data_IF_104001247277
#
_entry.id   IF_104001247277
#
_cell.length_a   1.000
_cell.length_b   1.000
_cell.length_c   1.000
_cell.angle_alpha   90.00
_cell.angle_beta   90.00
_cell.angle_gamma   90.00
#
_symmetry.space_group_name_H-M   'P 1'
#
loop_
_entity.id
_entity.type
_entity.pdbx_description
1 polymer ?
#
# COMPACT_ATOMS: atom_id res chain seq x y z
N UNK A 1 12.64 -13.77 3.41
CA UNK A 1 12.26 -12.36 3.74
C UNK A 1 12.14 -12.62 5.29
N UNK A 2 12.97 -11.40 5.76
CA UNK A 2 13.44 -11.92 7.16
C UNK A 2 12.37 -11.10 7.94
N UNK A 3 11.45 -11.42 7.92
CA UNK A 3 10.39 -11.32 8.74
C UNK A 3 10.55 -10.71 10.37
N UNK A 4 11.69 -10.39 10.95
CA UNK A 4 11.70 -9.74 11.85
C UNK A 4 12.40 -8.12 11.84
N UNK A 5 12.67 -7.89 10.75
CA UNK A 5 13.37 -6.29 9.94
C UNK A 5 12.17 -5.90 9.70
N UNK A 6 11.13 -6.48 8.97
CA UNK A 6 9.57 -6.04 8.30
C UNK A 6 8.79 -5.56 9.87
N UNK A 7 8.73 -6.81 10.77
CA UNK A 7 7.76 -6.71 12.47
C UNK A 7 8.51 -5.51 12.93
N UNK A 8 9.82 -5.19 13.31
CA UNK A 8 10.46 -3.81 13.70
C UNK A 8 9.92 -2.57 12.87
N UNK A 9 9.85 -2.85 11.75
CA UNK A 9 9.62 -1.15 11.37
C UNK A 9 8.07 -0.55 11.35
N UNK A 10 7.15 -1.77 11.50
CA UNK A 10 5.61 -1.84 11.88
C UNK A 10 5.56 -1.60 12.97
N UNK A 11 6.46 -1.68 13.74
CA UNK A 11 6.27 -1.82 15.14
C UNK A 11 6.55 -0.31 15.30
N UNK A 12 7.82 0.25 14.55
CA UNK A 12 7.89 1.81 14.92
C UNK A 12 6.69 3.09 14.40
N UNK A 13 5.66 1.91 13.65
CA UNK A 13 4.61 3.12 13.53
C UNK A 13 3.53 2.96 14.46
N UNK A 14 3.77 3.63 15.92
CA UNK A 14 2.83 3.66 16.54
C UNK A 14 1.90 4.57 16.73
N UNK A 15 1.04 4.59 17.53
CA UNK A 15 -0.48 5.79 17.90
C UNK A 15 0.36 7.34 18.09
N UNK A 16 1.45 7.24 18.28
CA UNK A 16 1.97 8.72 18.54
C UNK A 16 2.29 9.48 16.71
N UNK A 17 2.70 8.30 15.98
CA UNK A 17 3.34 8.92 14.99
C UNK A 17 2.19 9.07 13.58
N UNK A 18 0.97 7.74 13.93
CA UNK A 18 -0.33 8.16 13.33
C UNK A 18 -1.00 9.62 13.67
N UNK A 19 -0.74 9.99 14.95
CA UNK A 19 -1.48 11.39 15.35
C UNK A 19 -0.42 12.84 14.60
N UNK A 20 0.71 12.27 15.16
CA UNK A 20 1.65 13.31 14.01
C UNK A 20 0.75 13.07 12.37
N UNK A 21 1.09 12.22 11.69
CA UNK A 21 0.65 12.32 10.60
C UNK A 21 -0.74 12.13 10.13
N UNK A 22 -1.87 12.41 10.63
CA UNK A 22 -3.16 13.01 10.61
C UNK A 22 -2.90 14.55 10.44
N UNK A 23 -2.04 15.20 11.38
CA UNK A 23 -1.78 16.83 10.58
C UNK A 23 -1.01 16.94 9.87
N UNK A 24 -0.23 16.30 9.32
CA UNK A 24 0.49 16.22 8.05
C UNK A 24 -0.43 15.79 6.52
N UNK A 25 -1.40 14.91 6.86
CA UNK A 25 -2.44 14.54 5.60
C UNK A 25 -3.38 15.76 5.17
N UNK A 26 -3.60 16.68 6.44
CA UNK A 26 -4.22 18.20 6.21
C UNK A 26 -3.44 18.62 5.51
N UNK A 27 -2.43 18.71 5.31
CA UNK A 27 -1.50 20.01 4.06
C UNK A 27 -1.17 19.26 2.91
N UNK A 28 -1.41 17.55 2.93
CA UNK A 28 -1.05 16.75 1.24
C UNK A 28 -2.89 16.51 0.88
N UNK A 29 -2.87 17.29 -0.62
CA UNK A 29 -4.17 17.50 -1.06
C UNK A 29 -4.60 15.37 -1.50
N UNK A 30 -6.10 15.83 -1.42
CA UNK A 30 -6.47 14.58 -2.03
C UNK A 30 -6.48 14.01 -3.54
N UNK A 31 -5.63 15.26 -4.28
CA UNK A 31 -5.59 14.83 -5.41
C UNK A 31 -4.05 14.19 -5.77
N UNK A 32 -2.85 14.13 -5.20
CA UNK A 32 -2.11 13.91 -5.45
C UNK A 32 -1.69 11.79 -5.01
N UNK A 33 -2.68 11.33 -4.05
CA UNK A 33 -3.29 10.26 -3.99
C UNK A 33 -3.51 9.59 -5.22
N UNK A 34 -4.35 10.43 -6.10
CA UNK A 34 -5.10 9.73 -7.52
C UNK A 34 -3.64 9.69 -8.52
N UNK A 35 -2.81 10.42 -8.29
CA UNK A 35 -1.78 10.39 -9.43
C UNK A 35 -0.32 9.47 -9.79
N UNK A 36 -1.04 8.54 -8.47
CA UNK A 36 0.50 7.78 -8.54
C UNK A 36 0.36 6.38 -9.11
N UNK A 37 1.47 6.25 -10.46
CA UNK A 37 2.24 5.27 -11.07
C UNK A 37 3.11 4.46 -10.43
N UNK A 38 2.44 3.09 -10.62
CA UNK A 38 3.10 1.81 -9.53
C UNK A 38 3.84 1.14 -10.78
N UNK A 39 3.80 1.51 -12.26
CA UNK A 39 4.23 0.60 -13.58
C UNK A 39 5.53 -0.09 -13.48
N UNK A 40 6.71 0.63 -12.67
CA UNK A 40 7.88 0.76 -12.96
C UNK A 40 9.04 -0.37 -11.95
N UNK A 41 8.26 -0.99 -11.12
CA UNK A 41 8.80 -1.42 -9.64
C UNK A 41 8.88 -3.39 -9.79
N UNK A 42 10.32 -3.08 -10.61
CA UNK A 42 11.19 -4.86 -10.92
C UNK A 42 12.29 -5.36 -9.78
N UNK A 43 11.81 -6.32 -8.98
CA UNK A 43 12.24 -7.15 -8.38
C UNK A 43 13.25 -6.87 -6.56
N UNK A 44 13.32 -6.01 -6.03
CA UNK A 44 13.28 -6.11 -4.10
C UNK A 44 11.82 -4.99 -4.09
N UNK A 45 11.56 -4.81 -5.34
CA UNK A 45 10.51 -3.53 -4.99
C UNK A 45 9.10 -4.24 -5.58
N UNK A 46 8.80 -5.60 -5.94
CA UNK A 46 8.29 -6.44 -6.38
C UNK A 46 7.52 -6.99 -5.24
N UNK A 47 7.83 -7.27 -3.99
CA UNK A 47 6.89 -7.65 -2.51
C UNK A 47 6.29 -6.13 -2.14
N UNK A 48 7.15 -5.21 -2.18
CA UNK A 48 6.44 -3.83 -1.52
C UNK A 48 5.30 -3.36 -2.70
N UNK A 49 5.66 -3.60 -4.24
CA UNK A 49 4.48 -3.32 -4.62
C UNK A 49 3.32 -3.90 -4.87
N UNK A 50 3.55 -5.32 -4.54
CA UNK A 50 2.57 -6.19 -4.27
C UNK A 50 1.52 -5.64 -3.30
N UNK A 51 2.17 -5.69 -1.77
CA UNK A 51 1.84 -5.21 -0.56
C UNK A 51 0.79 -3.97 -0.73
N UNK A 52 1.68 -2.92 -1.80
CA UNK A 52 1.02 -1.46 -1.71
C UNK A 52 -0.53 -1.82 -2.36
N UNK A 53 -0.40 -2.45 -3.70
CA UNK A 53 -1.16 -2.94 -4.87
C UNK A 53 -2.56 -3.87 -4.11
N UNK A 54 -2.34 -4.81 -3.34
CA UNK A 54 -3.51 -5.14 -2.39
C UNK A 54 -4.36 -4.31 -1.31
N UNK A 55 -3.11 -3.23 -0.79
CA UNK A 55 -3.82 -2.47 0.21
C UNK A 55 -4.52 -0.85 -0.46
N UNK A 56 -4.17 -1.07 -1.65
CA UNK A 56 -5.00 0.02 -2.88
C UNK A 56 -6.35 -0.76 -3.07
N UNK A 57 -6.56 -1.96 -3.45
CA UNK A 57 -7.54 -2.56 -3.90
C UNK A 57 -8.62 -3.25 -2.94
N UNK A 58 -7.81 -2.82 -2.07
CA UNK A 58 -8.74 -2.98 -0.56
C UNK A 58 -9.31 -1.81 0.07
N UNK A 59 -9.19 -0.75 -0.48
CA UNK A 59 -9.52 0.91 0.10
C UNK A 59 -10.65 0.62 0.07
N UNK A 60 -11.50 0.79 -0.38
CA UNK A 60 -13.01 0.47 -0.49
C UNK A 60 -13.95 -0.77 -0.15
N UNK A 61 -12.92 -1.95 -0.15
CA UNK A 61 -13.39 -3.15 0.50
C UNK A 61 -13.16 -4.01 -1.14
N UNK A 62 -12.64 -4.99 -0.60
CA UNK A 62 -12.60 -6.25 -2.10
C UNK A 62 -12.34 -7.15 -1.08
N UNK A 63 -13.42 -8.11 -2.21
CA UNK A 63 -13.18 -10.16 -2.08
C UNK A 63 -11.75 -10.32 -2.11
N UNK A 64 -11.40 -11.57 -1.74
CA UNK A 64 -10.30 -12.32 -1.74
C UNK A 64 -10.14 -12.41 -3.55
N UNK A 65 -11.26 -13.09 -3.85
CA UNK A 65 -11.17 -13.37 -5.18
C UNK A 65 -10.81 -12.19 -5.81
N UNK A 66 -11.35 -11.16 -6.38
CA UNK A 66 -11.00 -9.76 -6.84
C UNK A 66 -9.44 -9.22 -6.46
N UNK A 67 -9.02 -9.07 -5.62
CA UNK A 67 -7.63 -8.74 -5.05
C UNK A 67 -6.93 -10.16 -5.79
N UNK A 68 -7.05 -11.29 -5.70
CA UNK A 68 -6.76 -12.43 -6.34
C UNK A 68 -6.05 -12.19 -8.30
N UNK A 69 -7.44 -11.83 -8.80
CA UNK A 69 -7.13 -11.77 -9.91
C UNK A 69 -6.43 -10.49 -10.50
N UNK A 70 -7.00 -9.23 -9.78
CA UNK A 70 -6.07 -8.30 -10.33
C UNK A 70 -4.79 -8.05 -9.77
N UNK A 71 -4.19 -8.60 -8.69
CA UNK A 71 -2.49 -8.60 -8.73
C UNK A 71 -1.60 -9.92 -9.36
N UNK A 72 -2.34 -10.39 -10.48
CA UNK A 72 -1.87 -11.92 -11.09
C UNK A 72 -1.01 -12.35 -10.10
N UNK A 73 -1.69 -13.14 -8.83
CA UNK A 73 -0.49 -13.68 -7.30
C UNK A 73 -1.17 -15.37 -7.62
N UNK A 74 -0.34 -16.05 -7.48
CA UNK A 74 -0.87 -17.65 -7.44
C UNK A 74 -1.37 -17.31 -5.89
N UNK A 75 -2.76 -18.26 -5.27
CA UNK A 75 -3.42 -18.29 -4.65
C UNK A 75 -2.79 -18.52 -2.93
N UNK A 76 -1.35 -19.34 -3.32
CA UNK A 76 -0.15 -19.17 -2.08
C UNK A 76 0.33 -18.12 -1.60
N UNK A 77 0.79 -17.40 -3.26
CA UNK A 77 1.00 -15.65 -2.08
C UNK A 77 -0.01 -15.04 -1.94
N UNK A 78 -1.05 -14.75 -2.68
CA UNK A 78 -1.74 -14.18 -2.10
C UNK A 78 -2.38 -14.38 -0.38
N UNK A 79 -2.27 -15.70 -0.74
CA UNK A 79 -2.86 -16.38 1.13
C UNK A 79 -1.81 -15.83 2.32
N UNK A 80 -0.45 -15.31 1.65
CA UNK A 80 0.62 -15.59 2.65
C UNK A 80 0.76 -13.70 2.67
N UNK A 81 0.70 -13.00 1.66
CA UNK A 81 0.64 -11.51 1.80
C UNK A 81 -0.75 -10.97 2.26
N UNK A 82 -1.44 -11.19 2.20
CA UNK A 82 -2.63 -11.08 3.06
C UNK A 82 -3.01 -11.70 4.08
N UNK A 83 -2.08 -12.51 5.17
CA UNK A 83 -2.01 -13.00 6.56
C UNK A 83 -1.14 -12.03 6.62
N UNK A 84 -0.40 -11.55 6.25
CA UNK A 84 0.48 -10.37 6.72
C UNK A 84 0.46 -9.14 7.06
N UNK A 85 0.05 -8.75 5.62
CA UNK A 85 -0.94 -7.47 6.34
C UNK A 85 -1.96 -7.27 7.29
N UNK A 86 -2.81 -8.40 7.62
CA UNK A 86 -3.97 -8.98 8.57
C UNK A 86 -3.08 -8.71 9.99
N UNK A 87 -1.85 -9.48 9.94
CA UNK A 87 -1.34 -9.78 11.29
C UNK A 87 -0.56 -8.04 11.71
N UNK A 88 -0.10 -7.60 10.68
CA UNK A 88 0.61 -6.19 10.97
C UNK A 88 -0.92 -4.79 10.88
N UNK A 89 -1.74 -5.47 11.20
CA UNK A 89 -3.03 -4.21 11.58
C UNK A 89 -3.15 -3.40 10.03
N UNK A 90 -2.41 -3.22 8.83
CA UNK A 90 -2.92 -2.99 7.67
C UNK A 90 -4.09 -3.13 7.17
N UNK A 91 -4.61 -4.45 7.17
CA UNK A 91 -5.92 -4.98 6.89
C UNK A 91 -6.97 -5.32 8.08
N UNK A 92 -8.03 -5.24 7.68
CA UNK A 92 -9.03 -5.73 8.38
C UNK A 92 -10.00 -6.43 7.81
N UNK A 93 -10.87 -7.61 8.15
CA UNK A 93 -11.91 -8.25 7.62
C UNK A 93 -13.38 -8.06 8.62
N UNK A 94 -14.36 -8.12 7.15
CA UNK A 94 -15.43 -7.31 7.48
C UNK A 94 -16.29 -8.26 6.97
N UNK A 95 -17.57 -8.45 7.87
CA UNK A 95 -18.56 -9.21 7.20
C UNK A 95 -19.30 -8.31 6.28
N UNK A 96 -19.49 -8.98 4.85
CA UNK A 96 -20.05 -8.24 3.27
C UNK A 96 -21.63 -8.45 3.64
N UNK A 97 -21.57 -7.67 3.16
CA UNK A 97 -23.55 -7.54 3.15
C UNK A 97 -24.40 -8.46 2.21
N UNK A 98 -23.88 -9.33 1.32
CA UNK A 98 -23.92 -10.59 0.85
C UNK A 98 -22.81 -11.58 1.01
N UNK A 99 -23.39 -12.65 1.74
CA UNK A 99 -22.58 -14.11 2.35
C UNK A 99 -21.09 -13.56 2.32
N UNK A 100 -19.87 -13.90 2.98
CA UNK A 100 -18.29 -13.57 2.54
C UNK A 100 -17.70 -12.46 3.26
N UNK A 101 -16.60 -12.93 3.31
CA UNK A 101 -15.78 -11.64 4.13
C UNK A 101 -15.00 -10.68 2.71
N UNK A 102 -15.94 -9.46 3.68
CA UNK A 102 -14.31 -7.94 2.53
C UNK A 102 -13.27 -7.94 3.37
N UNK A 103 -11.89 -7.14 2.66
CA UNK A 103 -10.87 -6.69 3.28
C UNK A 103 -10.94 -5.17 2.89
N UNK A 104 -10.39 -4.67 4.16
CA UNK A 104 -10.60 -3.33 3.95
C UNK A 104 -9.19 -2.84 4.84
N UNK A 105 -8.83 -1.78 4.18
CA UNK A 105 -7.78 -1.09 4.23
C UNK A 105 -7.55 -0.36 5.24
N UNK A 106 -6.81 -0.35 6.99
CA UNK A 106 -6.84 0.67 7.91
C UNK A 106 -6.33 1.73 7.32
N UNK A 107 -6.27 2.31 8.61
CA UNK A 107 -5.84 3.50 8.57
C UNK A 107 -4.10 3.73 8.69
N UNK A 108 -3.37 2.63 9.05
CA UNK A 108 -2.02 2.49 9.20
C UNK A 108 -1.79 1.94 7.67
N UNK A 109 -2.69 0.71 7.33
CA UNK A 109 -2.87 0.53 5.97
C UNK A 109 -2.10 1.95 4.26
N UNK A 110 -3.12 2.66 5.21
CA UNK A 110 -3.33 4.09 4.24
C UNK A 110 -1.62 5.00 4.62
N UNK A 111 -1.15 5.04 5.73
CA UNK A 111 0.21 5.39 6.14
C UNK A 111 1.12 5.02 5.38
N UNK A 112 0.42 3.62 5.18
CA UNK A 112 2.34 2.49 4.46
C UNK A 112 2.21 3.30 3.05
N UNK A 113 0.67 3.00 2.29
CA UNK A 113 0.62 3.21 1.03
C UNK A 113 1.70 5.11 0.88
N UNK A 114 1.25 5.90 1.77
CA UNK A 114 1.73 7.13 1.33
C UNK A 114 3.35 7.15 2.04
N UNK A 115 3.90 6.42 2.54
CA UNK A 115 5.21 6.69 2.74
C UNK A 115 5.99 5.61 1.55
N UNK A 116 5.26 4.64 1.03
CA UNK A 116 5.90 4.23 -0.13
C UNK A 116 5.62 5.04 -1.32
N UNK A 117 4.76 5.83 -1.90
CA UNK A 117 4.60 6.72 -2.76
C UNK A 117 5.57 7.65 -2.62
N UNK A 118 6.05 8.19 -1.22
CA UNK A 118 6.84 9.13 -1.41
C UNK A 118 8.41 8.66 -1.57
N UNK A 119 8.84 7.27 -0.97
CA UNK A 119 10.04 6.43 -1.08
C UNK A 119 9.86 6.92 -2.85
N UNK A 120 9.10 6.02 -3.91
CA UNK A 120 9.30 6.20 -4.77
C UNK A 120 9.19 7.55 -5.31
N UNK A 121 8.93 8.33 -5.07
CA UNK A 121 8.72 9.67 -5.69
C UNK A 121 10.36 10.44 -5.76
N UNK A 122 11.26 9.63 -4.57
CA UNK A 122 12.67 9.69 -4.44
C UNK A 122 13.61 8.90 -5.33
N UNK A 123 13.08 7.82 -5.97
CA UNK A 123 13.96 7.43 -7.17
C UNK A 123 13.42 8.07 -8.64
N UNK A 124 12.12 8.54 -8.84
CA UNK A 124 12.17 9.63 -9.92
C UNK A 124 12.91 10.78 -9.79
N UNK A 125 13.96 10.70 -10.35
CA UNK A 125 14.67 11.62 -10.02
C UNK A 125 14.04 12.45 -11.31
N UNK A 126 13.65 13.90 -11.36
CA UNK A 126 13.61 15.09 -12.39
C UNK A 126 14.17 14.73 -13.68
N UNK A 127 13.81 14.78 -14.22
CA UNK A 127 14.10 14.49 -15.94
C UNK A 127 14.17 16.52 -16.34
N UNK A 128 15.28 16.43 -16.44
CA UNK A 128 15.88 17.88 -16.45
C UNK A 128 14.77 18.16 -18.18
N UNK A 129 13.67 19.32 -18.07
CA UNK A 129 13.66 19.10 -19.11
C UNK A 129 14.41 19.76 -20.62
N UNK A 130 14.35 18.61 -21.62
CA UNK A 130 15.17 18.81 -22.18
C UNK A 130 14.49 19.77 -23.54
N UNK A 131 15.51 20.78 -23.20
CA UNK A 131 14.34 22.32 -24.09
C UNK A 131 14.02 21.68 -25.29
N UNK A 132 13.15 22.13 -25.62
CA UNK A 132 12.83 22.24 -27.49
C UNK A 132 13.11 23.77 -27.41
N UNK A 133 14.33 23.77 -28.63
CA UNK A 133 14.79 24.89 -29.37
C UNK A 133 13.56 25.38 -29.87
N UNK A 134 13.03 26.33 -30.20
CA UNK A 134 12.39 27.11 -30.63
C UNK A 134 12.32 26.85 -32.24
#
# INVERSE_FOLDING_TARGET
>A
MDQDKLKRAFELIDEGFIEEYEKSLNALSKADLKAIDLSGLNTRRAEMSILAFILKSTSDGAKKTKILYEANLSGRQMKNYLSFLISSGCIEERAGKKKGILYYTTARGKVFLTYWTKILSLFDSPQEEKDKPV
#
